data_IF_812351167610
#
_entry.id   IF_812351167610
#
_cell.length_a   1.000
_cell.length_b   1.000
_cell.length_c   1.000
_cell.angle_alpha   90.00
_cell.angle_beta   90.00
_cell.angle_gamma   90.00
#
_symmetry.space_group_name_H-M   'P 1'
#
loop_
_entity.id
_entity.type
_entity.pdbx_description
1 polymer ?
#
# COMPACT_ATOMS: atom_id res chain seq x y z
N UNK A 1 38.83 -43.29 47.01
CA UNK A 1 38.42 -43.10 45.58
C UNK A 1 37.17 -43.82 45.72
N UNK A 2 35.88 -42.85 45.36
CA UNK A 2 35.47 -41.70 44.80
C UNK A 2 34.67 -42.17 43.32
N UNK A 3 33.60 -41.61 42.85
CA UNK A 3 32.48 -41.33 43.91
C UNK A 3 31.00 -41.20 42.62
N UNK A 4 30.00 -41.78 43.20
CA UNK A 4 28.25 -41.05 42.86
C UNK A 4 28.38 -41.01 41.41
N UNK A 5 27.52 -41.25 40.78
CA UNK A 5 26.14 -42.41 40.95
C UNK A 5 25.37 -41.76 42.29
N UNK A 6 24.77 -40.26 42.08
CA UNK A 6 23.67 -39.99 43.09
C UNK A 6 23.45 -38.20 41.55
N UNK A 7 22.09 -38.00 41.99
CA UNK A 7 21.31 -37.09 40.87
C UNK A 7 20.61 -37.32 39.87
N UNK A 8 19.06 -37.91 39.43
CA UNK A 8 18.68 -37.13 39.83
C UNK A 8 16.68 -37.84 38.91
N UNK A 9 16.58 -39.02 39.00
CA UNK A 9 15.27 -38.75 39.61
C UNK A 9 14.16 -37.42 39.56
N UNK A 10 12.94 -37.70 38.83
CA UNK A 10 11.82 -36.31 39.15
C UNK A 10 12.14 -35.25 38.45
N UNK A 11 11.61 -35.36 37.08
CA UNK A 11 10.57 -34.88 36.12
C UNK A 11 9.65 -35.31 35.23
N UNK A 12 8.93 -36.96 35.70
CA UNK A 12 8.02 -37.12 35.10
C UNK A 12 6.66 -36.64 35.75
N UNK A 13 6.17 -35.33 35.45
CA UNK A 13 5.37 -34.57 35.72
C UNK A 13 5.08 -33.27 35.56
N UNK A 14 4.43 -33.44 34.54
CA UNK A 14 3.51 -32.06 33.82
C UNK A 14 2.57 -32.44 32.37
N UNK A 15 1.51 -33.78 32.74
CA UNK A 15 0.68 -34.09 32.32
C UNK A 15 -0.47 -33.90 33.40
N UNK A 16 -1.08 -33.00 33.04
CA UNK A 16 -3.09 -32.92 33.54
C UNK A 16 -2.43 -31.20 34.67
N UNK A 17 -3.08 -30.41 34.16
CA UNK A 17 -3.47 -29.23 34.40
C UNK A 17 -3.65 -28.55 33.18
N UNK A 18 -4.94 -28.22 32.38
CA UNK A 18 -6.05 -27.65 32.07
C UNK A 18 -7.36 -28.44 31.96
N UNK A 19 -8.12 -28.84 32.23
CA UNK A 19 -9.55 -29.65 32.30
C UNK A 19 -10.27 -29.24 33.26
N UNK A 20 -11.41 -28.52 32.85
CA UNK A 20 -12.75 -28.07 33.49
C UNK A 20 -12.73 -26.71 33.47
N UNK A 21 -14.11 -26.12 33.27
CA UNK A 21 -15.48 -26.46 32.78
C UNK A 21 -16.40 -25.09 33.07
N UNK A 22 -17.54 -24.93 32.09
CA UNK A 22 -17.98 -24.21 31.90
C UNK A 22 -19.12 -24.30 31.27
N UNK A 23 -20.07 -25.02 30.94
CA UNK A 23 -20.95 -24.91 30.33
C UNK A 23 -22.17 -24.01 30.89
N UNK A 24 -23.02 -23.30 30.38
CA UNK A 24 -24.62 -23.30 30.57
C UNK A 24 -25.19 -22.54 30.07
N UNK A 25 -26.21 -22.88 29.55
CA UNK A 25 -27.38 -22.52 29.43
C UNK A 25 -28.02 -20.88 28.56
N UNK A 26 -28.52 -20.87 27.63
CA UNK A 26 -29.95 -20.63 26.88
C UNK A 26 -31.38 -20.11 27.91
N UNK A 27 -31.67 -19.64 27.44
CA UNK A 27 -33.32 -18.62 27.70
C UNK A 27 -33.44 -17.40 27.57
N UNK A 28 -34.04 -16.72 26.61
CA UNK A 28 -34.76 -16.71 25.98
C UNK A 28 -35.55 -15.49 25.26
N UNK A 29 -36.24 -15.80 24.18
CA UNK A 29 -37.58 -14.91 23.97
C UNK A 29 -37.60 -13.62 23.21
N UNK A 30 -38.76 -13.39 22.46
CA UNK A 30 -39.31 -12.38 21.69
C UNK A 30 -39.26 -11.26 20.74
N UNK A 31 -39.89 -11.64 19.93
CA UNK A 31 -40.75 -10.66 18.95
C UNK A 31 -40.48 -9.34 19.70
N UNK A 32 -40.59 -8.68 18.43
CA UNK A 32 -41.28 -7.16 17.49
C UNK A 32 -40.67 -7.38 16.04
N UNK A 33 -41.62 -7.35 14.99
CA UNK A 33 -42.16 -6.65 14.11
C UNK A 33 -42.29 -5.23 14.09
N UNK A 34 -41.40 -4.32 13.35
CA UNK A 34 -41.65 -2.97 12.96
C UNK A 34 -41.06 -2.90 11.53
N UNK A 35 -41.98 -2.47 10.55
CA UNK A 35 -41.60 -2.47 9.53
C UNK A 35 -41.98 -0.67 9.35
N UNK A 36 -40.91 0.17 9.13
CA UNK A 36 -41.14 1.48 9.16
C UNK A 36 -40.97 1.56 8.08
N UNK A 37 -41.52 1.93 7.09
CA UNK A 37 -41.22 2.86 5.68
C UNK A 37 -41.57 3.70 5.88
N UNK A 38 -40.38 4.61 6.08
CA UNK A 38 -40.42 5.80 6.23
C UNK A 38 -39.75 6.36 4.42
N UNK A 39 -41.07 7.46 3.44
CA UNK A 39 -40.95 7.36 2.21
C UNK A 39 -40.22 8.65 3.03
N UNK A 40 -39.01 8.96 2.49
CA UNK A 40 -38.14 10.57 2.30
C UNK A 40 -38.35 10.89 0.78
N UNK A 41 -39.35 11.40 0.31
CA UNK A 41 -39.02 12.48 -0.75
C UNK A 41 -38.40 13.42 -0.40
N UNK A 42 -37.21 13.32 -1.01
CA UNK A 42 -36.74 14.04 -1.82
C UNK A 42 -37.14 15.11 -2.53
N UNK A 43 -37.10 16.45 -1.73
CA UNK A 43 -37.78 17.57 -2.18
C UNK A 43 -36.38 18.29 -2.49
N UNK A 44 -36.15 18.38 -4.08
CA UNK A 44 -35.13 18.52 -5.24
C UNK A 44 -35.54 20.33 -4.58
N UNK A 45 -34.52 21.03 -4.04
CA UNK A 45 -34.24 22.25 -4.00
C UNK A 45 -34.02 23.58 -5.39
N UNK A 46 -35.15 24.59 -5.63
CA UNK A 46 -34.66 25.38 -7.36
C UNK A 46 -33.37 25.95 -7.10
N UNK A 47 -32.77 25.81 -8.23
CA UNK A 47 -31.38 26.54 -8.02
C UNK A 47 -31.95 28.08 -8.32
N UNK A 48 -30.55 29.01 -7.62
CA UNK A 48 -30.78 30.74 -7.72
C UNK A 48 -30.15 31.03 -9.32
N UNK A 49 -30.71 32.04 -9.80
CA UNK A 49 -31.37 32.78 -10.96
C UNK A 49 -30.10 33.75 -11.21
N UNK A 50 -29.59 33.70 -11.79
CA UNK A 50 -28.64 34.73 -11.62
C UNK A 50 -28.78 36.27 -12.04
N UNK A 51 -28.82 37.45 -10.72
CA UNK A 51 -29.57 38.41 -10.35
C UNK A 51 -28.69 39.20 -12.31
N UNK A 52 -29.97 39.94 -12.81
CA UNK A 52 -29.95 40.94 -13.48
C UNK A 52 -29.33 42.24 -12.94
N UNK A 53 -28.38 42.58 -13.15
CA UNK A 53 -27.95 44.10 -12.77
C UNK A 53 -27.42 45.00 -14.16
N UNK A 54 -27.90 45.95 -13.81
CA UNK A 54 -28.01 46.96 -15.23
C UNK A 54 -26.92 47.66 -15.76
N UNK A 55 -26.91 47.21 -17.29
CA UNK A 55 -26.45 47.93 -17.99
C UNK A 55 -26.35 49.67 -17.56
N UNK A 56 -24.51 49.79 -18.26
CA UNK A 56 -24.63 51.30 -18.03
C UNK A 56 -24.93 52.39 -19.41
N UNK A 57 -25.66 53.48 -19.49
CA UNK A 57 -25.77 53.78 -20.45
C UNK A 57 -24.47 54.66 -21.74
N UNK A 58 -25.01 54.91 -22.77
CA UNK A 58 -23.80 54.74 -23.76
C UNK A 58 -24.07 56.62 -24.18
N UNK A 59 -22.86 57.05 -23.51
CA UNK A 59 -22.29 58.27 -23.90
C UNK A 59 -21.48 58.99 -25.40
N UNK A 60 -21.89 58.87 -26.34
CA UNK A 60 -21.86 59.47 -27.49
C UNK A 60 -20.90 60.46 -27.68
N UNK A 61 -19.97 60.95 -27.99
CA UNK A 61 -18.56 61.96 -28.06
C UNK A 61 -18.16 61.72 -29.90
N UNK A 62 -17.51 62.54 -30.83
CA UNK A 62 -17.85 62.58 -31.82
C UNK A 62 -16.43 62.13 -31.98
N UNK A 63 -15.85 62.06 -33.77
CA UNK A 63 -14.98 61.27 -34.53
C UNK A 63 -14.05 62.44 -34.31
N UNK A 64 -12.91 61.65 -34.41
CA UNK A 64 -11.05 61.98 -34.30
C UNK A 64 -10.40 60.99 -34.76
N UNK A 65 -9.89 61.59 -36.13
CA UNK A 65 -9.18 60.01 -37.12
C UNK A 65 -7.56 60.03 -36.40
N UNK A 66 -7.54 59.41 -35.51
CA UNK A 66 -5.92 58.13 -35.63
C UNK A 66 -6.17 57.00 -36.12
N UNK A 67 -5.12 56.75 -36.89
CA UNK A 67 -4.37 55.41 -37.53
C UNK A 67 -4.31 54.16 -36.19
N UNK A 68 -5.39 52.99 -36.34
CA UNK A 68 -5.38 52.37 -35.67
C UNK A 68 -4.08 51.34 -35.70
N UNK A 69 -3.10 51.31 -35.26
CA UNK A 69 -1.91 50.63 -34.87
C UNK A 69 -2.46 48.87 -34.03
N UNK A 70 -2.87 48.19 -34.95
CA UNK A 70 -2.95 47.13 -34.07
C UNK A 70 -2.10 46.56 -33.23
N UNK A 71 -2.27 46.87 -32.14
CA UNK A 71 -1.07 45.74 -30.94
C UNK A 71 -1.94 44.45 -31.85
N UNK A 72 -1.44 43.18 -32.08
CA UNK A 72 -1.82 42.27 -31.94
C UNK A 72 -1.70 41.23 -30.28
N UNK A 73 -2.48 40.90 -30.05
CA UNK A 73 -2.62 40.19 -28.89
C UNK A 73 -1.46 39.27 -28.68
N UNK A 74 -0.77 38.67 -27.64
CA UNK A 74 0.03 37.84 -27.56
C UNK A 74 -0.96 36.11 -27.74
N UNK A 75 -0.26 35.30 -28.73
CA UNK A 75 -0.90 34.15 -28.78
C UNK A 75 -1.14 33.34 -27.47
N UNK A 76 -2.36 33.02 -26.63
CA UNK A 76 -2.37 32.48 -25.64
C UNK A 76 -1.37 30.96 -25.61
N UNK A 77 -0.50 31.47 -23.73
CA UNK A 77 0.65 30.77 -23.57
C UNK A 77 0.06 28.89 -23.51
N UNK A 78 0.58 27.81 -24.19
CA UNK A 78 0.20 26.45 -24.34
C UNK A 78 -0.11 26.30 -22.39
N UNK A 79 -1.57 26.33 -22.14
CA UNK A 79 -1.88 25.54 -20.69
C UNK A 79 -1.09 24.08 -20.08
N UNK A 80 -0.70 24.26 -19.46
CA UNK A 80 0.53 23.19 -19.00
C UNK A 80 -0.24 21.92 -18.96
N UNK A 81 0.20 20.80 -19.77
CA UNK A 81 -0.35 19.46 -19.28
C UNK A 81 -0.03 19.12 -18.04
N UNK A 82 -0.79 19.49 -16.59
CA UNK A 82 -1.04 18.62 -16.09
C UNK A 82 -1.99 17.58 -16.73
N UNK A 83 -1.53 16.60 -16.80
CA UNK A 83 -1.94 15.32 -17.39
C UNK A 83 -2.75 14.66 -16.11
N UNK A 84 -4.25 14.98 -15.57
CA UNK A 84 -4.71 14.82 -14.71
C UNK A 84 -4.93 12.95 -13.97
N UNK A 85 -3.78 13.09 -13.52
CA UNK A 85 -3.60 11.84 -13.49
C UNK A 85 -4.65 11.74 -11.92
N UNK A 86 -6.18 11.33 -12.55
CA UNK A 86 -6.90 11.61 -11.58
C UNK A 86 -6.68 11.08 -10.26
N UNK A 87 -6.65 11.22 -9.49
CA UNK A 87 -6.39 10.73 -8.07
C UNK A 87 -8.09 10.11 -8.00
N UNK A 88 -8.14 8.57 -7.98
CA UNK A 88 -9.26 7.85 -7.71
C UNK A 88 -9.26 7.30 -6.66
N UNK A 89 -10.92 7.32 -5.78
CA UNK A 89 -10.96 6.44 -4.56
C UNK A 89 -11.77 5.36 -4.74
N UNK A 90 -10.53 4.37 -3.75
CA UNK A 90 -10.75 3.09 -3.37
C UNK A 90 -11.47 3.06 -2.02
N UNK A 91 -12.03 1.72 -2.03
CA UNK A 91 -12.64 1.56 -0.30
C UNK A 91 -12.40 -0.33 -0.14
N UNK A 92 -12.31 -0.50 0.42
CA UNK A 92 -11.61 -2.17 1.12
C UNK A 92 -11.31 -2.38 2.07
N UNK A 93 -11.37 -3.91 3.05
CA UNK A 93 -11.31 -4.10 3.83
C UNK A 93 -9.55 -4.50 4.09
N UNK A 94 -9.02 -3.85 4.91
CA UNK A 94 -7.31 -4.47 4.92
C UNK A 94 -7.28 -6.06 5.40
N UNK A 95 -6.82 -7.11 4.20
CA UNK A 95 -6.66 -8.35 4.46
C UNK A 95 -5.43 -8.65 5.15
N UNK A 96 -4.25 -8.19 4.85
CA UNK A 96 -2.70 -8.19 5.26
C UNK A 96 -1.76 -6.88 4.65
N UNK A 97 -0.55 -6.61 5.67
CA UNK A 97 -0.57 -5.61 5.54
C UNK A 97 1.08 -6.14 4.72
N UNK A 98 1.94 -5.20 4.07
CA UNK A 98 3.39 -5.79 3.12
C UNK A 98 4.18 -4.85 3.60
N UNK A 99 4.96 -5.19 3.29
CA UNK A 99 6.74 -4.30 3.76
C UNK A 99 7.49 -4.69 2.89
N UNK A 100 8.56 -3.53 3.26
CA UNK A 100 9.65 -3.83 2.13
C UNK A 100 10.81 -4.49 2.78
N UNK A 101 12.01 -5.05 2.32
CA UNK A 101 12.96 -6.06 2.46
C UNK A 101 13.42 -5.22 4.17
N UNK A 102 13.35 -4.30 4.22
CA UNK A 102 14.10 -3.62 5.69
C UNK A 102 12.94 -3.95 6.23
N UNK A 103 11.78 -4.20 6.46
CA UNK A 103 10.69 -4.55 7.28
C UNK A 103 9.94 -3.50 7.76
N UNK A 104 9.66 -2.23 7.19
CA UNK A 104 9.08 -1.26 6.96
C UNK A 104 7.62 -1.38 6.31
N UNK A 105 6.57 -1.61 7.28
CA UNK A 105 5.48 -1.26 6.04
C UNK A 105 5.29 -0.38 5.22
N UNK A 106 4.80 -0.50 3.58
CA UNK A 106 4.96 0.36 2.48
C UNK A 106 3.81 -0.08 1.89
N UNK A 107 2.64 -0.61 2.34
CA UNK A 107 1.35 -0.82 2.03
C UNK A 107 0.35 -2.11 2.64
N UNK A 108 -0.38 -2.32 1.97
CA UNK A 108 -1.22 -3.50 2.29
C UNK A 108 -2.09 -3.65 1.34
N UNK A 109 -2.58 -5.33 1.33
CA UNK A 109 -3.82 -5.73 0.09
C UNK A 109 -5.03 -5.60 1.04
N UNK A 110 -5.84 -5.74 -0.19
CA UNK A 110 -7.76 -5.56 0.31
C UNK A 110 -8.03 -6.75 0.14
N UNK A 111 -9.21 -7.42 0.69
CA UNK A 111 -9.66 -8.32 0.05
C UNK A 111 -10.30 -8.94 -1.13
N UNK A 112 -9.97 -7.87 -1.74
CA UNK A 112 -10.23 -7.81 -3.45
C UNK A 112 -8.65 -7.98 -4.23
N UNK A 113 -7.34 -8.21 -3.50
CA UNK A 113 -6.48 -8.41 -3.65
C UNK A 113 -6.15 -7.20 -4.40
N UNK A 114 -6.57 -6.17 -4.17
CA UNK A 114 -6.10 -4.86 -4.68
C UNK A 114 -4.87 -4.88 -3.56
N UNK A 115 -3.65 -4.01 -4.37
CA UNK A 115 -2.86 -3.58 -3.60
C UNK A 115 -2.11 -1.93 -3.46
N UNK A 116 -2.41 -1.76 -2.15
CA UNK A 116 -2.32 -0.58 -2.09
C UNK A 116 -0.84 0.20 -1.26
N UNK A 117 0.12 0.88 -2.05
CA UNK A 117 1.48 1.30 -1.41
C UNK A 117 1.08 2.39 -0.96
N UNK A 118 2.13 2.34 -0.01
CA UNK A 118 1.91 4.08 0.32
C UNK A 118 3.53 4.24 1.47
N UNK A 119 3.91 5.38 1.46
CA UNK A 119 5.81 5.29 1.70
C UNK A 119 6.29 4.83 3.22
N UNK A 120 7.54 3.77 2.95
CA UNK A 120 7.69 3.31 3.71
C UNK A 120 7.99 4.12 4.72
N UNK A 121 8.75 5.48 4.97
CA UNK A 121 9.23 6.63 5.92
C UNK A 121 7.87 6.33 7.19
N UNK A 122 6.66 6.48 6.36
CA UNK A 122 5.47 6.50 7.12
C UNK A 122 4.94 5.13 7.94
N UNK A 123 5.83 4.19 8.12
CA UNK A 123 5.22 2.93 8.41
C UNK A 123 4.61 3.03 9.82
N UNK A 124 5.06 3.73 10.82
CA UNK A 124 4.64 3.45 11.94
C UNK A 124 3.76 4.57 12.06
N UNK A 125 3.34 5.39 11.32
CA UNK A 125 2.19 6.37 11.54
C UNK A 125 0.90 5.42 10.71
N UNK A 126 0.83 4.88 9.76
CA UNK A 126 0.47 3.91 8.70
C UNK A 126 -0.13 2.72 10.12
N UNK A 127 1.06 1.63 10.79
CA UNK A 127 0.18 0.38 11.52
C UNK A 127 -0.32 1.04 12.78
N UNK A 128 -0.32 2.28 13.10
CA UNK A 128 -0.51 3.07 14.26
C UNK A 128 -2.34 3.57 13.89
N UNK A 129 -2.56 4.13 12.69
CA UNK A 129 -3.61 4.04 11.79
C UNK A 129 -5.15 2.73 11.55
N UNK A 130 -4.82 2.13 11.41
CA UNK A 130 -4.79 1.10 10.31
C UNK A 130 -4.47 -0.22 10.75
N UNK A 131 -5.30 -1.08 11.10
CA UNK A 131 -5.16 -2.90 11.38
C UNK A 131 -6.23 -3.60 10.18
N UNK A 132 -5.22 -5.03 10.01
CA UNK A 132 -5.86 -6.04 9.34
C UNK A 132 -6.90 -5.99 9.82
N UNK A 133 -8.14 -6.29 8.78
CA UNK A 133 -10.01 -6.18 9.12
C UNK A 133 -10.29 -5.16 8.85
N UNK A 134 -9.40 -3.71 9.27
CA UNK A 134 -10.14 -2.18 9.20
C UNK A 134 -10.29 -2.04 7.46
N UNK A 135 -12.10 -1.36 7.48
CA UNK A 135 -12.22 -0.86 6.17
C UNK A 135 -11.46 0.69 6.16
N UNK A 136 -11.23 0.73 5.07
CA UNK A 136 -10.29 1.90 4.98
C UNK A 136 -10.72 2.67 3.60
N UNK A 137 -10.68 4.20 3.25
CA UNK A 137 -11.24 4.67 2.27
C UNK A 137 -10.07 5.18 1.43
N UNK A 138 -9.47 5.39 0.30
CA UNK A 138 -7.96 5.67 0.07
C UNK A 138 -8.60 6.60 -0.98
N UNK A 139 -7.36 8.03 -1.25
CA UNK A 139 -7.37 8.67 -2.16
C UNK A 139 -6.31 8.83 -3.02
N UNK A 140 -5.89 7.98 -4.06
CA UNK A 140 -4.74 7.81 -4.34
C UNK A 140 -4.36 7.91 -6.36
N UNK A 141 -3.65 7.24 -6.64
CA UNK A 141 -3.20 6.93 -8.12
C UNK A 141 -3.27 5.71 -8.60
N UNK A 142 -4.04 5.12 -9.61
CA UNK A 142 -3.91 3.71 -9.93
C UNK A 142 -3.15 3.26 -11.03
N UNK A 143 -1.90 2.72 -10.73
CA UNK A 143 -1.12 2.20 -12.20
C UNK A 143 -2.30 1.00 -12.98
N UNK A 144 -1.37 1.42 -13.96
CA UNK A 144 -1.77 0.21 -15.51
C UNK A 144 -2.30 -1.59 -14.68
N UNK A 145 -1.15 -1.76 -13.46
CA UNK A 145 -1.45 -3.07 -13.05
C UNK A 145 -2.40 -2.97 -12.29
N UNK A 146 -3.04 -2.01 -11.54
CA UNK A 146 -4.36 -2.22 -10.68
C UNK A 146 -3.96 -1.72 -9.44
N UNK A 147 -2.97 -2.01 -9.06
CA UNK A 147 -2.47 -1.17 -7.74
C UNK A 147 -2.32 0.33 -7.50
N UNK A 148 -2.83 0.74 -6.39
CA UNK A 148 -2.75 1.82 -5.69
C UNK A 148 -1.81 2.76 -4.99
N UNK A 149 -1.36 3.93 -5.44
CA UNK A 149 -0.41 4.54 -4.63
C UNK A 149 -1.40 5.48 -3.99
N UNK A 150 -1.69 5.43 -2.76
CA UNK A 150 -1.76 5.87 -1.63
C UNK A 150 -1.68 7.38 -1.33
N UNK A 151 -2.30 8.27 -1.15
CA UNK A 151 -1.94 9.97 -0.94
C UNK A 151 -2.66 10.43 0.17
N UNK A 152 -3.73 10.11 0.48
CA UNK A 152 -4.55 9.78 1.99
C UNK A 152 -5.16 8.28 2.09
N UNK A 153 -5.54 7.93 3.27
CA UNK A 153 -5.62 6.74 3.99
C UNK A 153 -6.58 7.48 5.03
N UNK A 154 -7.83 7.19 4.95
CA UNK A 154 -8.69 7.44 5.86
C UNK A 154 -9.26 5.98 6.92
N UNK A 155 -9.70 5.85 8.02
CA UNK A 155 -9.99 4.79 8.74
C UNK A 155 -11.32 4.98 8.77
N UNK A 156 -12.38 4.29 8.30
CA UNK A 156 -13.57 4.66 7.93
C UNK A 156 -14.12 4.20 9.54
N UNK A 157 -13.83 3.54 10.20
CA UNK A 157 -14.17 2.87 11.91
C UNK A 157 -14.13 4.50 12.62
N UNK A 158 -12.74 4.56 12.81
CA UNK A 158 -11.78 5.48 13.85
C UNK A 158 -12.38 7.27 13.16
N UNK A 159 -12.70 7.68 11.96
CA UNK A 159 -11.98 8.69 10.87
C UNK A 159 -11.19 9.58 10.64
N UNK A 160 -10.18 8.95 11.61
CA UNK A 160 -8.33 9.17 11.55
C UNK A 160 -8.23 9.00 9.81
N UNK A 161 -7.08 10.13 9.70
CA UNK A 161 -6.80 10.29 8.04
C UNK A 161 -5.20 10.45 8.50
N UNK A 162 -4.87 9.69 7.32
CA UNK A 162 -3.15 9.55 7.29
C UNK A 162 -3.25 10.25 5.76
N UNK A 163 -2.11 11.29 5.51
CA UNK A 163 -1.71 12.08 4.41
C UNK A 163 -0.23 11.55 3.99
N UNK A 164 -0.37 11.78 2.94
CA UNK A 164 1.26 11.08 2.38
C UNK A 164 2.30 12.56 2.42
N UNK A 165 3.46 12.35 3.18
CA UNK A 165 4.23 13.38 3.62
C UNK A 165 5.68 13.00 2.71
N UNK A 166 6.34 13.97 2.70
CA UNK A 166 7.41 13.92 1.97
C UNK A 166 8.53 13.46 3.04
N UNK A 167 9.39 12.96 2.81
CA UNK A 167 10.62 12.47 3.79
C UNK A 167 11.10 13.54 4.25
N UNK A 168 11.44 13.78 5.82
CA UNK A 168 12.04 14.85 6.58
C UNK A 168 13.47 14.88 5.53
N UNK A 169 13.48 16.71 5.67
CA UNK A 169 14.88 16.33 4.19
C UNK A 169 16.25 16.84 5.26
N UNK A 170 15.57 16.44 6.60
CA UNK A 170 17.01 16.38 7.28
C UNK A 170 17.09 14.79 7.62
N UNK A 171 16.93 13.42 7.19
CA UNK A 171 16.68 12.49 8.05
C UNK A 171 18.12 12.12 6.66
N UNK A 172 19.59 12.18 7.25
CA UNK A 172 20.51 11.54 6.52
C UNK A 172 19.97 10.10 5.86
N UNK A 173 20.06 9.53 5.09
CA UNK A 173 19.83 8.62 4.44
C UNK A 173 20.36 7.38 4.98
N UNK A 174 20.14 6.60 5.77
CA UNK A 174 21.04 5.26 6.46
C UNK A 174 22.20 4.97 4.67
N UNK A 175 23.45 4.92 5.50
CA UNK A 175 24.32 4.28 4.46
C UNK A 175 23.81 2.99 4.16
N UNK A 176 23.81 2.51 3.16
CA UNK A 176 23.91 1.05 2.76
C UNK A 176 24.51 -0.21 3.44
N UNK A 177 25.17 0.53 4.13
CA UNK A 177 25.72 -1.41 5.45
C UNK A 177 24.76 -1.08 7.05
N UNK A 178 24.48 0.10 6.81
CA UNK A 178 23.51 0.36 7.90
C UNK A 178 21.96 0.15 7.69
N UNK A 179 21.40 0.06 6.17
CA UNK A 179 19.77 -0.46 5.95
C UNK A 179 20.43 -1.79 5.86
N UNK A 180 21.59 -2.65 5.81
CA UNK A 180 21.76 -3.90 5.80
C UNK A 180 21.78 -4.48 7.20
N UNK A 181 21.69 -3.74 7.96
CA UNK A 181 22.24 -4.17 9.48
C UNK A 181 21.01 -4.51 10.09
N UNK A 182 20.50 -5.47 10.59
CA UNK A 182 19.55 -6.66 10.96
C UNK A 182 18.50 -7.65 9.87
N UNK A 183 19.04 -7.35 8.69
CA UNK A 183 18.55 -7.89 7.83
C UNK A 183 19.14 -9.47 8.17
N UNK A 184 18.30 -10.32 7.63
CA UNK A 184 18.46 -11.90 7.77
C UNK A 184 18.14 -12.36 6.41
N UNK A 185 19.67 -14.03 6.19
CA UNK A 185 19.26 -14.77 5.17
C UNK A 185 18.04 -15.33 5.02
N UNK A 186 17.22 -15.28 3.97
CA UNK A 186 15.59 -15.68 3.71
C UNK A 186 16.05 -16.51 2.52
N UNK A 187 15.36 -17.85 2.66
CA UNK A 187 14.85 -18.54 1.63
C UNK A 187 13.42 -18.80 1.26
N UNK A 188 12.87 -18.24 0.59
CA UNK A 188 11.63 -18.13 -0.25
C UNK A 188 10.96 -19.13 -1.30
N UNK A 189 9.91 -20.00 -1.35
CA UNK A 189 9.54 -20.71 -2.70
C UNK A 189 7.80 -20.31 -2.48
N UNK A 190 7.47 -20.26 -3.95
CA UNK A 190 6.03 -19.91 -3.25
C UNK A 190 5.74 -19.55 -5.19
N UNK A 191 4.33 -19.65 -5.54
CA UNK A 191 3.19 -19.16 -6.45
C UNK A 191 3.43 -17.36 -6.37
N UNK A 192 3.83 -17.02 -7.33
CA UNK A 192 3.77 -15.90 -8.00
C UNK A 192 2.48 -14.87 -7.46
N UNK A 193 1.66 -14.01 -7.24
CA UNK A 193 0.58 -13.35 -7.06
C UNK A 193 0.31 -12.18 -8.06
N UNK A 194 1.57 -11.79 -8.31
CA UNK A 194 1.34 -10.24 -8.90
C UNK A 194 3.11 -9.73 -8.92
N UNK A 195 3.74 -9.14 -10.09
CA UNK A 195 4.17 -8.61 -10.08
C UNK A 195 4.63 -7.00 -9.14
N UNK A 196 5.29 -6.45 -8.72
CA UNK A 196 5.62 -5.34 -8.31
C UNK A 196 6.52 -4.70 -9.24
N UNK A 197 5.86 -3.42 -9.17
CA UNK A 197 7.04 -2.25 -9.89
C UNK A 197 6.94 -1.51 -9.17
N UNK A 198 8.92 -0.39 -9.97
CA UNK A 198 9.47 0.72 -9.24
C UNK A 198 7.99 1.99 -9.85
N UNK A 199 8.56 2.81 -8.98
CA UNK A 199 7.61 4.16 -9.34
C UNK A 199 7.82 4.34 -10.79
N UNK A 200 8.65 4.24 -11.80
CA UNK A 200 8.57 4.36 -13.13
C UNK A 200 7.59 3.46 -14.05
N UNK A 201 7.12 2.19 -13.29
CA UNK A 201 6.62 1.43 -13.67
C UNK A 201 7.22 0.23 -14.32
N UNK A 202 8.74 0.40 -13.64
CA UNK A 202 9.09 -1.11 -13.99
C UNK A 202 9.38 -2.23 -13.34
N UNK A 203 8.98 -3.40 -14.04
CA UNK A 203 9.19 -4.62 -12.91
C UNK A 203 10.29 -4.39 -11.91
N UNK A 204 9.72 -4.27 -10.86
CA UNK A 204 11.23 -4.55 -9.60
C UNK A 204 11.14 -5.80 -8.17
N UNK A 205 10.05 -7.03 -9.09
CA UNK A 205 9.91 -8.21 -7.89
C UNK A 205 8.62 -8.51 -8.02
N UNK A 206 8.44 -9.44 -7.29
CA UNK A 206 7.35 -10.19 -7.09
C UNK A 206 6.46 -10.38 -5.76
N UNK A 207 5.17 -10.20 -5.69
CA UNK A 207 4.68 -10.66 -4.33
C UNK A 207 3.80 -12.27 -4.54
N UNK A 208 4.23 -12.82 -3.74
CA UNK A 208 4.08 -14.79 -3.71
C UNK A 208 2.35 -14.59 -2.78
N UNK A 209 1.79 -15.47 -3.16
CA UNK A 209 0.40 -16.10 -2.65
C UNK A 209 0.33 -15.48 -0.62
N UNK A 210 1.67 -16.20 -0.34
CA UNK A 210 1.36 -15.99 1.22
C UNK A 210 1.22 -14.16 1.47
N UNK A 211 1.77 -13.80 1.02
CA UNK A 211 2.00 -12.36 0.37
C UNK A 211 3.49 -11.59 0.93
N UNK A 212 4.55 -12.62 1.01
CA UNK A 212 6.25 -12.64 0.60
C UNK A 212 6.74 -11.66 -0.38
N UNK A 213 7.51 -10.75 -0.47
CA UNK A 213 7.59 -10.05 -1.22
C UNK A 213 9.28 -10.51 -1.58
N UNK A 214 9.37 -10.52 -2.90
CA UNK A 214 10.76 -10.71 -3.72
C UNK A 214 11.20 -9.58 -4.52
N UNK A 215 11.73 -8.44 -3.85
CA UNK A 215 12.52 -7.22 -4.38
C UNK A 215 13.60 -8.05 -5.27
N UNK A 216 14.37 -6.98 -6.13
CA UNK A 216 15.91 -7.16 -6.83
C UNK A 216 15.55 -5.43 -8.13
N UNK A 217 16.93 -5.20 -8.27
CA UNK A 217 17.17 -3.83 -9.28
C UNK A 217 15.96 -3.96 -10.52
N UNK A 218 15.68 -2.89 -11.29
CA UNK A 218 15.02 -3.04 -12.38
C UNK A 218 15.46 -3.75 -13.33
N UNK A 219 17.08 -3.55 -13.04
CA UNK A 219 17.89 -4.60 -14.79
C UNK A 219 17.79 -5.37 -14.41
N UNK A 220 17.89 -6.25 -13.49
CA UNK A 220 18.06 -7.39 -13.00
C UNK A 220 16.58 -7.94 -13.58
N UNK A 221 15.72 -7.64 -12.25
CA UNK A 221 14.19 -7.85 -12.70
C UNK A 221 13.62 -8.36 -14.33
N UNK A 222 14.17 -7.56 -15.09
CA UNK A 222 13.87 -7.49 -16.41
C UNK A 222 14.69 -8.59 -17.18
N UNK A 223 16.00 -9.50 -17.07
CA UNK A 223 16.50 -10.21 -17.29
C UNK A 223 15.35 -11.92 -16.81
N UNK A 224 14.94 -11.50 -16.07
CA UNK A 224 13.66 -12.66 -15.43
C UNK A 224 11.49 -12.66 -16.01
N UNK A 225 11.81 -11.80 -16.67
CA UNK A 225 10.36 -11.28 -17.44
C UNK A 225 9.33 -12.49 -17.33
N UNK A 226 10.12 -13.82 -17.72
CA UNK A 226 9.41 -15.23 -17.76
C UNK A 226 8.74 -15.86 -16.52
N UNK A 227 9.61 -15.50 -15.21
CA UNK A 227 9.41 -15.58 -14.41
C UNK A 227 7.93 -14.84 -13.31
N UNK A 228 8.37 -13.24 -13.88
CA UNK A 228 8.03 -12.65 -13.02
C UNK A 228 6.53 -12.49 -13.80
N UNK A 229 5.48 -13.16 -13.53
CA UNK A 229 4.68 -13.30 -14.08
C UNK A 229 3.25 -13.62 -13.02
N UNK A 230 1.71 -13.63 -12.37
CA UNK A 230 1.32 -14.33 -12.31
C UNK A 230 1.10 -16.19 -12.15
N UNK A 231 0.58 -16.84 -11.33
CA UNK A 231 0.75 -18.12 -11.47
C UNK A 231 1.92 -18.79 -11.46
N UNK A 232 3.13 -18.00 -11.42
CA UNK A 232 4.31 -18.60 -11.75
C UNK A 232 4.97 -19.29 -10.33
N UNK A 233 5.30 -20.28 -10.19
CA UNK A 233 6.30 -20.82 -8.87
C UNK A 233 7.91 -20.37 -9.24
N UNK A 234 7.96 -19.89 -8.27
CA UNK A 234 9.59 -19.20 -8.04
C UNK A 234 9.86 -19.42 -6.99
N UNK A 235 11.96 -19.56 -6.88
CA UNK A 235 12.73 -19.40 -5.39
C UNK A 235 13.17 -18.68 -5.47
N UNK A 236 13.54 -17.80 -4.39
CA UNK A 236 14.46 -16.60 -4.09
C UNK A 236 15.19 -16.95 -2.93
N UNK A 237 17.07 -16.72 -2.82
CA UNK A 237 17.19 -16.22 -1.83
C UNK A 237 18.04 -15.02 -1.66
N UNK A 238 18.29 -14.52 -0.40
CA UNK A 238 18.35 -12.71 -0.15
C UNK A 238 18.51 -12.72 1.26
N UNK A 239 18.66 -11.40 1.29
CA UNK A 239 18.54 -10.74 2.92
C UNK A 239 17.35 -9.66 3.03
N UNK A 240 16.65 -10.10 4.05
CA UNK A 240 15.19 -9.53 4.29
C UNK A 240 15.42 -9.49 5.63
N UNK A 241 13.62 -9.03 6.30
CA UNK A 241 13.46 -9.22 7.04
C UNK A 241 12.01 -10.23 7.14
N UNK A 242 11.65 -11.21 8.56
CA UNK A 242 10.38 -11.25 8.65
C UNK A 242 9.57 -10.78 9.83
N UNK A 243 8.08 -10.33 10.06
CA UNK A 243 7.82 -9.56 11.46
C UNK A 243 6.46 -10.09 11.13
N UNK A 244 5.75 -9.23 12.06
CA UNK A 244 4.35 -9.43 12.47
C UNK A 244 3.34 -8.94 11.30
N UNK A 245 3.92 -8.27 10.12
CA UNK A 245 3.57 -7.93 9.07
C UNK A 245 3.29 -8.10 8.03
N UNK A 246 4.77 -9.03 7.73
CA UNK A 246 4.96 -10.02 6.91
C UNK A 246 6.46 -10.54 7.01
N UNK A 247 7.22 -10.71 5.37
CA UNK A 247 7.97 -11.33 5.29
C UNK A 247 8.35 -10.78 3.60
N UNK A 248 9.63 -9.97 3.46
CA UNK A 248 10.29 -9.61 2.16
C UNK A 248 11.78 -9.47 2.17
N UNK A 249 12.82 -10.12 1.18
CA UNK A 249 13.69 -9.91 1.14
C UNK A 249 14.33 -9.75 -0.49
N UNK A 250 15.22 -8.94 -0.36
CA UNK A 250 16.47 -8.59 -1.41
C UNK A 250 17.08 -9.68 -2.12
N UNK A 251 16.55 -10.29 -3.52
CA UNK A 251 16.79 -11.22 -4.01
C UNK A 251 18.73 -10.77 -4.49
N UNK A 252 19.24 -12.02 -3.77
CA UNK A 252 20.65 -12.70 -4.36
C UNK A 252 20.72 -13.41 -5.21
N UNK A 253 19.78 -14.45 -5.08
CA UNK A 253 19.72 -15.35 -6.43
C UNK A 253 18.36 -15.61 -6.56
N UNK A 254 17.77 -16.12 -7.25
CA UNK A 254 15.97 -16.04 -8.35
C UNK A 254 15.81 -17.03 -9.22
N UNK A 255 15.16 -17.67 -9.50
CA UNK A 255 14.93 -19.05 -10.99
C UNK A 255 13.62 -19.68 -10.27
N UNK A 256 13.56 -20.92 -11.02
CA UNK A 256 12.60 -21.73 -10.95
C UNK A 256 12.98 -22.02 -9.26
N UNK A 257 11.86 -23.18 -8.54
CA UNK A 257 12.22 -24.00 -7.25
C UNK A 257 13.61 -24.86 -8.24
N UNK A 258 13.98 -25.42 -9.05
CA UNK A 258 15.20 -26.53 -9.66
C UNK A 258 16.20 -25.60 -10.03
N UNK A 259 15.52 -24.66 -10.43
CA UNK A 259 17.37 -23.97 -10.76
C UNK A 259 17.15 -22.22 -10.39
N UNK A 260 17.77 -21.91 -9.59
CA UNK A 260 17.95 -20.38 -8.38
C UNK A 260 19.62 -20.21 -9.16
N UNK A 261 20.04 -18.91 -9.65
CA UNK A 261 20.98 -18.63 -10.10
C UNK A 261 21.38 -17.13 -9.08
N UNK A 262 22.29 -17.33 -9.14
CA UNK A 262 22.74 -15.99 -8.22
C UNK A 262 22.79 -14.72 -8.98
N UNK A 263 21.97 -13.84 -8.48
CA UNK A 263 21.78 -12.71 -9.85
C UNK A 263 22.72 -11.31 -9.70
N UNK A 264 23.88 -11.46 -8.60
CA UNK A 264 24.99 -10.71 -8.56
C UNK A 264 26.19 -12.04 -8.24
N UNK A 265 27.11 -11.58 -9.33
CA UNK A 265 28.37 -12.56 -9.59
C UNK A 265 29.20 -11.55 -8.33
N UNK A 266 29.19 -12.35 -7.19
CA UNK A 266 30.48 -12.14 -6.41
C UNK A 266 32.26 -12.03 -6.97
N UNK A 267 32.23 -11.09 -7.59
CA UNK A 267 33.47 -11.03 -7.77
C UNK A 267 33.86 -9.59 -6.92
N UNK A 268 34.55 -10.33 -5.79
CA UNK A 268 35.42 -9.32 -4.58
C UNK A 268 36.41 -9.10 -5.26
N UNK A 269 37.08 -7.37 -6.37
CA UNK A 269 38.39 -7.03 -6.23
C UNK A 269 38.37 -6.87 -5.07
#
# INVERSE_FOLDING_TARGET
MSSKSIFRIARLHELKRYARAGSNLARAAAISLVVVATACAAQTAPAPTPGNLPAPPPVAAPMGNVPNMALQAPPPAPAPFMEQQQSRVATGTIRRFVINPEGDVDGFVFADDTLVLFPPHMSSQLVSLVHRGDTVRIVGLRDNSGNVSAQQITNERTGQQLVDQPPPVDVAHASPVLRGAGLVQLSVKGIVMRVTTAPRGEPDGVMLQDGTIVKMPPPVARQYMSLLRPAVVIAARGYGTRNQYGEALEATAFGTPDNVTQLYNNNPN
#
